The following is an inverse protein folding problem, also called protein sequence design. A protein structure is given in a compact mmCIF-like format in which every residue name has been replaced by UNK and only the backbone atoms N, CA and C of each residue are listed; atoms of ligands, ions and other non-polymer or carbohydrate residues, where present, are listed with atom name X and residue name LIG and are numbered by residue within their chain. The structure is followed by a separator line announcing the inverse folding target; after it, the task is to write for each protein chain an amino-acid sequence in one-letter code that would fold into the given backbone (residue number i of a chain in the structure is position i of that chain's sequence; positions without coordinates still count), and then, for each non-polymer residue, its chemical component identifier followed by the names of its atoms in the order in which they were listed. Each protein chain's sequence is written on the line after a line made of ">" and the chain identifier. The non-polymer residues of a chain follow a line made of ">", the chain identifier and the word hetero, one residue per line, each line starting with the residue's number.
data_IF_999407735503
#
_entry.id   IF_999407735503
#
_cell.length_a   1.000
_cell.length_b   1.000
_cell.length_c   1.000
_cell.angle_alpha   90.00
_cell.angle_beta   90.00
_cell.angle_gamma   90.00
#
_symmetry.space_group_name_H-M   'P 1'
#
loop_
_entity.id
_entity.type
_entity.pdbx_description
1 polymer ?
#
# COMPACT_ATOMS: atom_id res chain seq x y z
N UNK A 1 18.31 2.79 -6.91
CA UNK A 1 18.35 1.22 -6.63
C UNK A 1 17.91 0.62 -8.42
N UNK A 2 19.18 0.71 -9.29
CA UNK A 2 18.60 0.15 -10.44
C UNK A 2 18.76 -1.16 -10.04
N UNK A 3 17.28 -1.73 -10.96
CA UNK A 3 17.25 -3.52 -11.29
C UNK A 3 17.14 -3.78 -12.50
N UNK A 4 17.72 -5.16 -12.44
CA UNK A 4 18.24 -5.48 -13.97
C UNK A 4 16.62 -6.71 -13.83
N UNK A 5 15.76 -6.71 -15.11
CA UNK A 5 14.87 -7.46 -15.30
C UNK A 5 15.23 -8.20 -16.32
N UNK A 6 15.11 -9.54 -16.90
CA UNK A 6 15.19 -10.37 -17.72
C UNK A 6 13.72 -10.75 -18.36
N UNK A 7 13.30 -10.14 -19.07
CA UNK A 7 12.17 -10.68 -20.21
C UNK A 7 12.46 -11.44 -21.37
N UNK A 8 11.46 -12.17 -21.84
CA UNK A 8 11.33 -12.48 -22.89
C UNK A 8 11.08 -11.95 -23.66
N UNK A 9 11.37 -12.08 -24.93
CA UNK A 9 10.92 -11.46 -26.35
C UNK A 9 9.83 -11.31 -26.58
N UNK A 10 9.07 -12.14 -26.62
CA UNK A 10 7.67 -11.90 -26.79
C UNK A 10 6.75 -10.79 -25.68
N UNK A 11 7.15 -11.05 -24.37
CA UNK A 11 6.93 -9.76 -23.75
C UNK A 11 7.34 -8.09 -23.88
N UNK A 12 8.44 -8.46 -24.09
CA UNK A 12 9.24 -6.94 -25.05
C UNK A 12 8.42 -6.25 -25.91
N UNK A 13 7.79 -7.35 -27.04
CA UNK A 13 7.24 -7.12 -27.97
C UNK A 13 5.80 -6.41 -27.87
N UNK A 14 4.70 -7.03 -27.16
CA UNK A 14 3.90 -6.67 -26.54
C UNK A 14 4.21 -5.67 -25.86
N UNK A 15 4.83 -5.37 -24.75
CA UNK A 15 5.08 -3.89 -24.30
C UNK A 15 5.22 -2.89 -25.11
N UNK A 16 6.18 -2.92 -25.87
CA UNK A 16 6.34 -1.79 -26.80
C UNK A 16 5.00 -1.81 -27.34
N UNK A 17 4.09 -2.42 -27.86
CA UNK A 17 2.86 -2.52 -28.51
C UNK A 17 2.00 -1.33 -27.68
N UNK A 18 2.26 -1.92 -26.66
CA UNK A 18 1.56 -1.41 -25.24
C UNK A 18 1.60 0.09 -25.17
N UNK A 19 2.59 0.40 -25.00
CA UNK A 19 3.63 1.73 -25.14
C UNK A 19 3.68 2.60 -25.59
N UNK A 20 3.02 2.00 -27.05
CA UNK A 20 2.98 2.75 -28.35
C UNK A 20 1.44 3.44 -28.52
N UNK A 21 0.46 2.65 -27.53
CA UNK A 21 -1.05 2.70 -27.45
C UNK A 21 -1.41 3.99 -26.30
N UNK A 22 -0.33 3.57 -25.62
CA UNK A 22 -0.85 4.31 -24.23
C UNK A 22 0.17 5.64 -24.65
N UNK A 23 1.34 6.08 -25.35
CA UNK A 23 1.98 7.01 -25.59
C UNK A 23 2.91 7.18 -24.12
N UNK A 24 3.41 5.92 -23.29
CA UNK A 24 3.93 6.08 -22.27
C UNK A 24 5.85 5.45 -22.78
N UNK A 25 6.75 5.59 -22.41
CA UNK A 25 8.01 4.96 -22.08
C UNK A 25 8.02 3.01 -21.74
N UNK A 26 8.10 2.15 -22.06
CA UNK A 26 8.29 0.64 -21.90
C UNK A 26 8.65 0.69 -20.57
N UNK A 27 9.88 1.35 -19.87
CA UNK A 27 9.57 1.59 -18.43
C UNK A 27 9.11 2.67 -17.89
N UNK A 28 8.31 3.56 -18.11
CA UNK A 28 7.28 4.20 -17.37
C UNK A 28 5.59 3.19 -17.36
N UNK A 29 5.75 2.79 -18.11
CA UNK A 29 4.57 1.44 -18.41
C UNK A 29 4.38 0.09 -16.92
N UNK A 30 6.10 -0.03 -17.15
CA UNK A 30 6.89 -1.32 -16.01
C UNK A 30 6.69 -0.75 -14.70
N UNK A 31 6.77 0.13 -14.89
CA UNK A 31 6.88 1.12 -13.01
C UNK A 31 5.48 0.88 -12.69
N UNK A 32 4.78 2.22 -14.02
CA UNK A 32 3.34 1.76 -13.32
C UNK A 32 2.54 0.62 -13.05
N UNK A 33 2.60 -0.64 -13.87
CA UNK A 33 2.11 -2.04 -13.56
C UNK A 33 2.83 -2.38 -12.73
N UNK A 34 3.79 -2.12 -11.37
CA UNK A 34 4.87 -3.19 -10.75
C UNK A 34 3.64 -2.47 -9.31
N UNK A 35 3.84 -1.07 -9.47
CA UNK A 35 2.82 -0.07 -8.43
C UNK A 35 1.66 -0.72 -8.40
N UNK A 36 1.02 -0.62 -9.52
CA UNK A 36 -0.55 -1.30 -9.51
C UNK A 36 -0.43 -2.64 -8.67
N UNK A 37 0.38 -3.48 -9.33
CA UNK A 37 0.58 -5.55 -8.84
C UNK A 37 1.24 -5.10 -7.17
N UNK A 38 1.91 -4.24 -6.81
CA UNK A 38 2.20 -4.38 -5.37
C UNK A 38 0.77 -3.76 -4.22
N UNK A 39 0.02 -2.40 -5.27
CA UNK A 39 -1.33 -1.98 -4.21
C UNK A 39 -2.17 -3.19 -4.38
N UNK A 40 -2.54 -4.06 -5.16
CA UNK A 40 -3.29 -5.04 -4.97
C UNK A 40 -2.84 -6.02 -4.65
N UNK A 41 -1.73 -6.33 -4.35
CA UNK A 41 -1.54 -7.80 -3.63
C UNK A 41 -1.49 -7.33 -1.86
N UNK A 42 -1.40 -5.82 -1.40
CA UNK A 42 -1.65 -5.20 -0.18
C UNK A 42 -3.11 -5.32 -0.27
N UNK A 43 -3.71 -4.91 -0.49
CA UNK A 43 -5.21 -5.03 -0.74
C UNK A 43 -6.14 -6.65 -0.12
N UNK A 44 -5.36 -7.31 -1.26
CA UNK A 44 -5.66 -8.60 -1.45
C UNK A 44 -5.07 -9.41 0.29
N UNK A 45 -3.66 -9.10 0.31
CA UNK A 45 -3.36 -9.59 2.06
C UNK A 45 -4.37 -9.03 3.17
N UNK A 46 -5.40 -7.49 3.26
CA UNK A 46 -5.70 -7.09 3.88
C UNK A 46 -6.99 -7.44 4.18
N UNK A 47 -7.72 -7.77 2.50
CA UNK A 47 -8.73 -9.06 2.50
C UNK A 47 -8.77 -10.09 2.78
N UNK A 48 -7.91 -10.72 2.77
CA UNK A 48 -7.75 -12.32 3.63
C UNK A 48 -7.82 -12.83 4.46
N UNK A 49 -7.52 -11.19 5.78
CA UNK A 49 -7.07 -11.16 7.19
C UNK A 49 -8.74 -11.49 7.72
N UNK A 50 -9.33 -12.15 8.51
CA UNK A 50 -10.39 -12.28 9.47
C UNK A 50 -11.09 -10.80 9.60
N UNK A 51 -11.89 -10.86 10.69
CA UNK A 51 -12.20 -10.00 11.00
C UNK A 51 -11.91 -9.57 12.34
N UNK A 52 -11.48 -10.49 13.38
CA UNK A 52 -10.99 -9.77 14.67
C UNK A 52 -9.26 -9.76 14.32
N UNK A 53 -8.50 -9.83 13.29
CA UNK A 53 -7.69 -9.59 12.62
C UNK A 53 -6.98 -8.10 11.79
N UNK A 54 -8.70 -7.88 11.53
CA UNK A 54 -8.50 -6.28 10.56
C UNK A 54 -8.42 -5.40 12.31
N UNK A 55 -9.86 -6.20 12.89
CA UNK A 55 -9.80 -5.34 14.55
C UNK A 55 -8.34 -4.77 15.00
N UNK A 56 -7.18 -5.99 15.24
CA UNK A 56 -6.53 -5.96 16.31
C UNK A 56 -5.18 -5.26 14.98
N UNK A 57 -5.14 -5.37 13.40
CA UNK A 57 -4.16 -4.46 13.09
C UNK A 57 -4.58 -3.29 12.94
N UNK A 58 -6.56 -2.47 13.00
CA UNK A 58 -6.66 -1.10 13.52
C UNK A 58 -6.46 -0.83 14.69
N UNK A 59 -6.03 -1.18 15.59
CA UNK A 59 -5.76 -0.86 17.18
C UNK A 59 -4.36 -0.92 16.77
N UNK A 60 -3.32 -1.71 16.37
CA UNK A 60 -2.15 -1.58 16.20
C UNK A 60 -2.05 -0.36 15.08
N UNK A 61 -2.43 -0.19 14.51
CA UNK A 61 -2.36 1.12 13.77
C UNK A 61 -2.86 2.85 14.38
N UNK A 62 -4.08 2.73 15.35
CA UNK A 62 -4.68 3.49 16.15
C UNK A 62 -3.17 4.01 17.36
N UNK A 63 -2.63 2.95 17.83
CA UNK A 63 -1.18 2.72 18.79
C UNK A 63 -0.08 3.78 18.36
N UNK A 64 0.08 3.48 16.89
CA UNK A 64 1.09 3.78 16.17
C UNK A 64 0.72 5.52 16.26
N UNK A 65 -0.54 5.45 15.68
CA UNK A 65 -0.71 7.59 15.13
C UNK A 65 -0.45 8.25 16.60
N UNK A 66 -0.91 7.44 17.71
CA UNK A 66 -1.08 8.01 18.90
C UNK A 66 0.15 8.68 19.70
N UNK A 67 0.48 10.09 20.05
CA UNK A 67 1.35 10.63 20.24
C UNK A 67 1.37 10.46 21.56
N UNK A 68 2.46 9.20 22.05
CA UNK A 68 2.25 9.05 23.64
C UNK A 68 3.13 10.41 24.85
N UNK A 69 3.28 11.49 23.97
CA UNK A 69 3.40 12.53 24.75
C UNK A 69 2.41 13.07 25.33
N UNK A 70 0.73 13.27 24.27
CA UNK A 70 0.16 14.13 24.61
C UNK A 70 -1.05 13.43 25.86
N UNK A 71 -0.79 13.69 27.20
CA UNK A 71 -1.37 13.20 28.17
C UNK A 71 -1.88 14.45 28.41
N UNK A 72 -3.21 14.40 29.35
CA UNK A 72 -4.08 14.77 30.02
C UNK A 72 -4.36 14.33 31.38
N UNK A 73 -4.65 15.11 32.65
CA UNK A 73 -4.69 15.48 34.03
C UNK A 73 -6.02 13.96 34.32
N UNK A 74 -6.24 13.71 35.29
CA UNK A 74 -7.48 12.43 35.33
C UNK A 74 -8.84 13.40 35.55
N UNK A 75 -8.56 14.54 35.92
CA UNK A 75 -10.03 15.22 36.08
C UNK A 75 -10.35 15.65 34.98
N UNK A 76 -9.76 16.25 33.97
CA UNK A 76 -9.65 16.33 32.37
C UNK A 76 -10.73 15.08 31.80
N UNK A 77 -9.62 13.88 32.27
CA UNK A 77 -10.25 12.72 31.43
C UNK A 77 -11.71 12.16 31.86
N UNK A 78 -12.09 12.33 33.17
CA UNK A 78 -13.13 12.27 34.26
C UNK A 78 -14.32 12.81 33.77
N UNK A 79 -14.15 14.43 33.14
CA UNK A 79 -15.30 14.94 32.83
C UNK A 79 -15.25 15.03 30.86
N UNK A 80 -14.78 13.74 30.45
CA UNK A 80 -14.96 13.97 29.29
C UNK A 80 -15.87 12.63 29.07
N UNK A 81 -15.83 11.39 29.99
CA UNK A 81 -16.80 10.72 30.00
C UNK A 81 -18.50 10.63 30.63
N UNK A 82 -18.43 12.43 30.67
CA UNK A 82 -19.39 12.34 31.13
C UNK A 82 -20.75 13.20 30.12
#
# INVERSE_FOLDING_TARGET
>A
MKKLIEIDDTILTKLKVLSAFEGLSVKALMEKAIELFVKSKEKEQLDRLTQEQKEDLGLLLLMQQADRTDTVSEEEFLNALK
#
